data_IF_369406020614
#
_entry.id   IF_369406020614
#
_cell.length_a   1.000
_cell.length_b   1.000
_cell.length_c   1.000
_cell.angle_alpha   90.00
_cell.angle_beta   90.00
_cell.angle_gamma   90.00
#
_symmetry.space_group_name_H-M   'P 1'
#
loop_
_entity.id
_entity.type
_entity.pdbx_description
1 polymer ?
#
# COMPACT_ATOMS: atom_id res chain seq x y z
N UNK A 1 7.00 -23.30 14.70
CA UNK A 1 7.82 -24.00 13.39
C UNK A 1 6.19 -23.98 12.32
N UNK A 2 6.23 -22.88 11.35
CA UNK A 2 4.85 -22.79 10.39
C UNK A 2 5.21 -23.53 8.67
N UNK A 3 4.66 -24.20 8.02
CA UNK A 3 4.91 -24.65 6.91
C UNK A 3 4.58 -23.17 5.75
N UNK A 4 4.02 -22.00 6.68
CA UNK A 4 4.25 -20.89 5.88
C UNK A 4 5.57 -20.14 5.27
N UNK A 5 7.13 -20.58 6.42
CA UNK A 5 8.24 -20.79 5.59
C UNK A 5 8.83 -20.89 4.78
N UNK A 6 8.56 -22.54 4.43
CA UNK A 6 8.54 -23.21 3.30
C UNK A 6 8.39 -22.35 2.16
N UNK A 7 6.97 -21.83 1.94
CA UNK A 7 6.15 -21.15 0.89
C UNK A 7 7.70 -19.67 0.96
N UNK A 8 7.58 -19.14 1.59
CA UNK A 8 8.53 -17.70 1.70
C UNK A 8 10.21 -18.48 1.15
N UNK A 9 10.53 -19.49 1.89
CA UNK A 9 11.77 -19.84 0.87
C UNK A 9 11.86 -20.30 -0.64
N UNK A 10 10.62 -21.02 -1.05
CA UNK A 10 10.40 -21.33 -2.09
C UNK A 10 10.22 -19.75 -3.13
N UNK A 11 9.53 -18.49 -2.56
CA UNK A 11 9.59 -17.69 -3.37
C UNK A 11 10.83 -17.37 -3.92
N UNK A 12 11.88 -16.82 -2.65
CA UNK A 12 13.56 -16.84 -2.72
C UNK A 12 14.32 -17.55 -3.57
N UNK A 13 14.06 -18.95 -3.39
CA UNK A 13 14.31 -19.82 -4.22
C UNK A 13 14.38 -20.00 -5.73
N UNK A 14 13.20 -18.99 -5.90
CA UNK A 14 12.25 -18.89 -7.58
C UNK A 14 12.96 -17.48 -8.21
N UNK A 15 12.99 -16.48 -7.19
CA UNK A 15 13.52 -14.95 -7.53
C UNK A 15 14.71 -14.31 -6.38
N UNK A 16 15.65 -14.59 -6.28
CA UNK A 16 16.35 -13.91 -4.60
C UNK A 16 16.57 -12.20 -5.09
N UNK A 17 15.83 -11.92 -6.31
CA UNK A 17 16.13 -10.19 -6.43
C UNK A 17 14.72 -10.29 -5.82
N UNK A 18 13.86 -10.93 -5.33
CA UNK A 18 12.12 -10.51 -5.03
C UNK A 18 12.41 -9.44 -4.40
N UNK A 19 11.57 -8.09 -4.88
CA UNK A 19 11.35 -6.96 -4.28
C UNK A 19 9.81 -7.15 -2.96
N UNK A 20 8.90 -7.87 -2.98
CA UNK A 20 8.33 -8.24 -2.09
C UNK A 20 7.08 -9.29 -1.73
N UNK A 21 6.94 -10.06 -1.57
CA UNK A 21 6.77 -11.57 -1.08
C UNK A 21 4.87 -11.31 -2.01
N UNK A 22 4.29 -10.12 -1.89
CA UNK A 22 2.80 -10.04 -2.99
C UNK A 22 3.03 -10.03 -3.89
N UNK A 23 4.60 -10.15 -4.82
CA UNK A 23 4.57 -10.41 -6.05
C UNK A 23 5.06 -11.60 -6.78
N UNK A 24 5.01 -12.90 -5.60
CA UNK A 24 5.49 -13.98 -6.18
C UNK A 24 3.80 -14.22 -6.67
N UNK A 25 3.73 -15.79 -7.14
CA UNK A 25 2.47 -16.33 -7.29
C UNK A 25 1.95 -17.18 -6.46
N UNK A 26 2.28 -17.35 -5.47
CA UNK A 26 1.54 -17.99 -4.22
C UNK A 26 0.86 -17.22 -3.48
N UNK A 27 1.77 -16.35 -3.19
CA UNK A 27 1.35 -15.21 -2.12
C UNK A 27 0.36 -14.38 -3.12
N UNK A 28 0.52 -13.76 -4.04
CA UNK A 28 -0.31 -13.10 -5.13
C UNK A 28 -2.03 -13.63 -4.99
N UNK A 29 -1.83 -15.09 -5.07
CA UNK A 29 -3.26 -16.26 -5.27
C UNK A 29 -4.03 -16.11 -4.49
N UNK A 30 -3.05 -16.01 -3.09
CA UNK A 30 -4.12 -16.44 -1.84
C UNK A 30 -4.05 -14.96 -1.17
N UNK A 31 -3.81 -13.95 -1.59
CA UNK A 31 -4.78 -12.67 -1.52
C UNK A 31 -5.46 -12.04 -2.16
N UNK A 32 -5.76 -12.68 -3.53
CA UNK A 32 -7.04 -12.38 -4.47
C UNK A 32 -7.74 -13.12 -4.29
N UNK A 33 -7.52 -14.61 -3.78
CA UNK A 33 -8.51 -15.47 -3.19
C UNK A 33 -9.33 -14.59 -2.08
N UNK A 34 -8.67 -14.42 -1.18
CA UNK A 34 -9.21 -13.82 0.35
C UNK A 34 -9.35 -12.80 0.44
N UNK A 35 -9.00 -11.65 -0.23
CA UNK A 35 -9.41 -10.12 -0.15
C UNK A 35 -10.65 -10.01 0.38
N UNK A 36 -11.71 -10.53 -0.55
CA UNK A 36 -13.15 -10.49 -0.39
C UNK A 36 -13.76 -11.12 1.03
N UNK A 37 -12.90 -12.26 1.50
CA UNK A 37 -13.82 -12.35 3.11
C UNK A 37 -13.06 -11.32 3.75
N UNK A 38 -11.86 -11.01 3.48
CA UNK A 38 -11.15 -10.33 4.69
C UNK A 38 -11.60 -8.82 4.92
N UNK A 39 -11.98 -8.11 3.83
CA UNK A 39 -12.97 -7.11 3.33
C UNK A 39 -14.14 -7.03 4.33
N UNK A 40 -15.04 -8.04 4.32
CA UNK A 40 -15.91 -8.23 5.13
C UNK A 40 -15.83 -8.64 6.30
N UNK A 41 -14.67 -9.29 7.16
CA UNK A 41 -14.36 -8.95 8.37
C UNK A 41 -14.08 -8.08 9.11
N UNK A 42 -13.29 -7.02 7.83
CA UNK A 42 -12.80 -5.49 8.74
C UNK A 42 -14.11 -4.89 8.58
N UNK A 43 -15.42 -4.57 7.96
CA UNK A 43 -16.49 -3.91 7.74
C UNK A 43 -17.01 -4.54 8.55
N UNK A 44 -17.54 -5.99 9.08
CA UNK A 44 -18.70 -6.17 10.34
C UNK A 44 -17.39 -5.88 11.00
N UNK A 45 -16.53 -6.01 12.09
CA UNK A 45 -15.61 -5.41 13.14
C UNK A 45 -15.82 -3.90 13.29
N UNK A 46 -15.83 -3.11 12.58
CA UNK A 46 -15.69 -1.67 12.69
C UNK A 46 -17.19 -1.49 12.78
N UNK A 47 -18.05 -2.26 12.12
CA UNK A 47 -19.60 -1.62 12.25
C UNK A 47 -20.24 -2.30 14.07
N UNK A 48 -19.68 -3.34 14.58
CA UNK A 48 -19.82 -4.03 15.86
C UNK A 48 -19.30 -3.28 16.59
N UNK A 49 -18.37 -2.03 16.18
CA UNK A 49 -17.26 -1.64 17.27
C UNK A 49 -16.29 -2.74 18.14
N UNK A 50 -16.04 -3.37 17.28
CA UNK A 50 -14.73 -4.80 17.93
C UNK A 50 -13.64 -4.15 17.00
N UNK A 51 -12.64 -4.16 17.42
CA UNK A 51 -10.80 -3.58 17.62
C UNK A 51 -10.48 -4.36 17.11
N UNK A 52 -9.93 -4.29 15.61
CA UNK A 52 -9.12 -5.42 14.63
C UNK A 52 -7.96 -4.27 14.08
N UNK A 53 -6.77 -3.49 14.80
CA UNK A 53 -5.94 -2.92 14.32
C UNK A 53 -4.84 -3.82 13.00
N UNK A 54 -4.36 -4.57 13.57
CA UNK A 54 -3.86 -5.97 12.49
C UNK A 54 -4.23 -6.21 10.93
N UNK A 55 -5.85 -6.44 10.98
CA UNK A 55 -6.62 -6.90 10.16
C UNK A 55 -6.79 -5.45 9.62
N UNK A 56 -7.59 -4.23 9.55
CA UNK A 56 -7.76 -3.38 8.90
C UNK A 56 -5.97 -2.32 8.39
N UNK A 57 -5.39 -2.48 9.07
CA UNK A 57 -3.65 -1.71 8.85
C UNK A 57 -3.07 -2.70 7.48
N UNK A 58 -3.71 -3.49 7.83
CA UNK A 58 -2.88 -5.00 6.51
C UNK A 58 -3.88 -4.95 5.63
N UNK A 59 -4.93 -4.63 6.09
CA UNK A 59 -5.49 -4.55 4.23
C UNK A 59 -5.16 -3.27 3.28
N UNK A 60 -5.40 -1.85 4.71
CA UNK A 60 -4.42 -0.43 4.32
C UNK A 60 -3.74 -0.63 3.27
N UNK A 61 -2.04 -1.64 3.87
CA UNK A 61 -0.87 -1.81 3.48
C UNK A 61 -1.66 -2.58 1.64
N UNK A 62 -2.17 -3.72 2.03
CA UNK A 62 -2.06 -3.96 0.91
C UNK A 62 -3.16 -3.12 -0.41
N UNK A 63 -4.03 -2.26 -0.22
CA UNK A 63 -4.54 -1.42 -1.02
C UNK A 63 -3.92 -0.23 -1.13
N UNK A 64 -2.95 0.27 -0.74
CA UNK A 64 -2.11 1.36 -0.67
C UNK A 64 -0.75 0.57 -1.64
N UNK A 65 -0.50 -0.50 -1.71
CA UNK A 65 1.27 -1.03 -2.29
C UNK A 65 0.62 -1.42 -4.15
N UNK A 66 -1.11 -1.74 -3.62
CA UNK A 66 -1.53 -2.05 -5.43
C UNK A 66 -1.78 -0.69 -5.73
N UNK A 67 -1.71 0.48 -5.68
CA UNK A 67 -2.41 1.85 -6.20
C UNK A 67 -1.12 2.03 -6.46
N UNK A 68 -1.38 2.44 -7.97
CA UNK A 68 -0.36 3.45 -8.68
C UNK A 68 -0.49 5.16 -8.64
N UNK A 69 -1.51 5.76 -8.02
CA UNK A 69 -1.46 6.83 -7.74
C UNK A 69 -2.34 6.94 -6.49
N UNK A 70 -1.64 7.43 -5.29
CA UNK A 70 -2.14 7.98 -4.16
C UNK A 70 -2.13 8.96 -3.53
N UNK A 71 -3.22 9.56 -2.77
CA UNK A 71 -3.48 10.98 -2.11
C UNK A 71 -2.18 11.57 -1.90
N UNK A 72 -1.02 11.08 -2.19
CA UNK A 72 -0.06 11.99 -1.31
C UNK A 72 0.14 13.37 -2.39
N UNK A 73 -0.04 12.86 -3.59
CA UNK A 73 -0.65 14.88 -3.99
C UNK A 73 -0.42 15.82 -3.59
N UNK A 74 -1.95 15.21 -2.88
CA UNK A 74 -2.83 16.72 -1.99
C UNK A 74 -1.50 16.66 -0.64
N UNK A 75 -0.61 15.94 0.28
CA UNK A 75 0.08 16.41 0.90
C UNK A 75 1.20 17.25 0.34
N UNK A 76 1.67 16.98 -0.84
CA UNK A 76 3.16 17.67 -1.79
C UNK A 76 2.38 18.60 -1.72
N UNK A 77 1.03 19.12 -2.43
CA UNK A 77 0.56 20.50 -2.65
C UNK A 77 0.89 21.45 -1.11
N UNK A 78 0.04 20.49 0.11
CA UNK A 78 0.12 21.36 1.32
C UNK A 78 1.74 21.36 1.56
N UNK A 79 2.30 20.84 1.49
CA UNK A 79 3.90 21.07 1.96
C UNK A 79 4.10 22.29 1.23
N UNK A 80 4.19 22.57 0.21
CA UNK A 80 4.28 23.58 -1.22
C UNK A 80 3.64 24.58 -0.41
N UNK A 81 2.73 24.54 -0.22
CA UNK A 81 1.28 25.94 -0.19
C UNK A 81 2.32 26.94 1.49
N UNK A 82 2.26 25.68 2.66
CA UNK A 82 2.83 26.30 3.61
C UNK A 82 4.32 26.74 4.16
N UNK A 83 5.10 25.74 3.35
CA UNK A 83 6.36 25.49 3.83
C UNK A 83 7.68 25.30 2.34
N UNK A 84 6.94 25.99 1.29
CA UNK A 84 7.50 26.38 0.22
C UNK A 84 8.75 24.93 -0.26
N UNK A 85 7.61 23.82 -0.07
CA UNK A 85 8.59 22.70 0.06
C UNK A 85 8.74 22.21 -1.35
N UNK A 86 8.02 22.36 -2.37
CA UNK A 86 8.76 21.81 -3.85
C UNK A 86 7.76 20.77 -3.89
N UNK A 87 7.69 20.21 -5.19
CA UNK A 87 6.90 19.23 -5.41
C UNK A 87 7.32 18.33 -6.96
N UNK A 88 7.23 17.60 -7.38
CA UNK A 88 7.50 16.77 -8.58
C UNK A 88 5.96 16.71 -9.05
N UNK A 89 6.31 17.02 -10.61
CA UNK A 89 4.84 16.81 -11.61
C UNK A 89 5.12 15.00 -12.22
N UNK A 90 4.16 14.69 -12.82
CA UNK A 90 4.33 13.43 -13.43
C UNK A 90 4.54 13.83 -15.05
N UNK A 91 4.12 15.16 -15.75
CA UNK A 91 4.08 15.55 -16.62
C UNK A 91 5.81 15.74 -17.23
N UNK A 92 6.08 16.75 -16.34
CA UNK A 92 7.60 17.02 -16.89
C UNK A 92 8.79 16.51 -15.55
N UNK A 93 9.89 16.65 -15.84
CA UNK A 93 11.03 15.99 -14.91
C UNK A 93 11.74 17.88 -14.27
N UNK A 94 11.58 17.89 -12.83
CA UNK A 94 12.23 18.89 -12.26
C UNK A 94 11.45 19.12 -11.29
N UNK A 95 11.77 19.85 -9.70
CA UNK A 95 11.29 20.60 -9.12
C UNK A 95 11.03 22.00 -9.47
N UNK A 96 9.55 21.78 -8.58
CA UNK A 96 8.50 23.19 -8.99
C UNK A 96 8.16 23.28 -7.59
N UNK A 97 7.55 25.14 -7.79
CA UNK A 97 7.18 25.66 -6.77
C UNK A 97 6.07 26.24 -7.29
N UNK A 98 4.66 26.34 -6.39
CA UNK A 98 3.72 27.17 -7.39
C UNK A 98 3.67 28.27 -5.80
N UNK A 99 3.04 29.41 -6.29
CA UNK A 99 2.43 30.56 -5.37
C UNK A 99 0.78 30.05 -5.62
N UNK A 100 0.21 29.55 -4.04
CA UNK A 100 -0.76 29.39 -4.28
C UNK A 100 -2.33 30.51 -3.60
N UNK A 101 -1.37 32.01 -3.17
CA UNK A 101 -2.46 32.58 -2.84
C UNK A 101 -2.19 34.04 -4.26
N UNK A 102 -1.92 33.08 -5.17
CA UNK A 102 -1.99 34.55 -6.19
C UNK A 102 -2.94 34.74 -7.28
#
# INVERSE_FOLDING_TARGET
RSQFLQNIKEAYDKDAALKNLLLDPYFQNIVESYQGAWREVVAAAVTQGVPVPGFSSALSYYDSYRTERLPANLLQAQRDYFGAHTFKRLDKEGSFHHNWME
#
